data_IF_081677048343
#
_entry.id   IF_081677048343
#
_cell.length_a   1.000
_cell.length_b   1.000
_cell.length_c   1.000
_cell.angle_alpha   90.00
_cell.angle_beta   90.00
_cell.angle_gamma   90.00
#
_symmetry.space_group_name_H-M   'P 1'
#
loop_
_entity.id
_entity.type
_entity.pdbx_description
1 polymer ?
#
# COMPACT_ATOMS: atom_id res chain seq x y z
N UNK A 1 6.47 7.49 -7.57
CA UNK A 1 5.46 6.79 -7.58
C UNK A 1 4.83 5.56 -7.72
N UNK A 2 4.18 4.99 -7.70
CA UNK A 2 3.44 3.30 -8.07
C UNK A 2 3.36 3.70 -9.88
N UNK A 3 4.10 2.52 -10.45
CA UNK A 3 3.64 2.30 -11.85
C UNK A 3 2.54 1.03 -12.38
N UNK A 4 2.17 0.85 -13.37
CA UNK A 4 1.98 -0.19 -13.44
C UNK A 4 3.02 -1.29 -14.13
N UNK A 5 2.72 -2.62 -13.46
CA UNK A 5 3.12 -3.46 -13.00
C UNK A 5 4.21 -3.84 -12.04
N UNK A 6 3.71 -2.23 -11.18
CA UNK A 6 4.61 -3.01 -9.74
C UNK A 6 3.55 -3.97 -8.84
N UNK A 7 4.08 -4.59 -8.16
CA UNK A 7 3.64 -5.17 -7.13
C UNK A 7 3.31 -5.47 -5.84
N UNK A 8 1.90 -5.19 -5.41
CA UNK A 8 2.05 -4.59 -3.77
C UNK A 8 1.98 -6.36 -3.24
N UNK A 9 3.20 -6.06 -2.03
CA UNK A 9 3.26 -7.34 -0.77
C UNK A 9 2.88 -6.54 0.40
N UNK A 10 3.08 -5.92 0.82
CA UNK A 10 2.45 -5.36 2.11
C UNK A 10 2.19 -3.93 1.93
N UNK A 11 1.04 -3.70 2.88
CA UNK A 11 0.56 -1.95 3.02
C UNK A 11 0.72 -2.11 4.74
N UNK A 12 1.12 -1.16 5.08
CA UNK A 12 1.61 -0.85 6.64
C UNK A 12 1.83 -1.90 7.46
N UNK A 13 2.72 -3.12 6.99
CA UNK A 13 3.34 -4.21 7.88
C UNK A 13 2.19 -5.50 7.64
N UNK A 14 0.77 -4.70 7.06
CA UNK A 14 0.05 -6.06 6.81
C UNK A 14 0.62 -6.44 5.27
N UNK A 15 0.74 -7.65 5.67
CA UNK A 15 0.58 -8.69 4.15
C UNK A 15 -0.05 -8.41 3.39
N UNK A 16 -0.26 -8.45 2.08
CA UNK A 16 -1.43 -8.50 1.03
C UNK A 16 -1.06 -9.51 -0.13
N UNK A 17 -2.35 -10.59 -0.41
CA UNK A 17 -2.21 -11.29 -0.92
C UNK A 17 -3.12 -11.12 -2.45
N UNK A 18 -3.88 -10.00 -2.01
CA UNK A 18 -5.10 -9.18 -3.15
C UNK A 18 -5.17 -8.05 -2.80
N UNK A 19 -6.17 -6.94 -4.45
CA UNK A 19 -6.85 -6.27 -4.22
C UNK A 19 -7.32 -6.01 -3.29
N UNK A 20 -7.95 -7.14 -2.51
CA UNK A 20 -8.94 -6.76 -1.25
C UNK A 20 -8.48 -6.74 -0.26
N UNK A 21 -7.40 -7.08 0.31
CA UNK A 21 -6.97 -7.02 1.21
C UNK A 21 -6.00 -5.97 1.30
N UNK A 22 -5.48 -5.24 0.39
CA UNK A 22 -4.50 -4.34 -0.08
C UNK A 22 -6.13 -2.97 0.05
N UNK A 23 -7.49 -2.95 -0.34
CA UNK A 23 -8.28 -2.21 0.06
C UNK A 23 -8.72 -2.08 1.84
N UNK A 24 -8.52 -3.16 2.25
CA UNK A 24 -9.09 -3.49 3.38
C UNK A 24 -8.07 -2.89 4.98
N UNK A 25 -6.82 -2.72 4.49
CA UNK A 25 -5.29 -2.42 4.67
C UNK A 25 -5.52 -0.74 4.55
N UNK A 26 -6.06 -0.57 3.70
CA UNK A 26 -6.18 1.10 2.84
C UNK A 26 -7.39 1.45 4.18
N UNK A 27 -7.90 0.97 4.33
CA UNK A 27 -9.71 1.48 5.09
C UNK A 27 -8.90 1.64 6.58
N UNK A 28 -8.47 0.37 7.17
CA UNK A 28 -7.98 0.37 8.34
C UNK A 28 -6.84 1.43 9.19
N UNK A 29 -6.35 2.01 8.00
CA UNK A 29 -5.29 2.97 7.85
C UNK A 29 -6.12 4.02 8.44
N UNK A 30 -6.63 4.42 7.09
CA UNK A 30 -7.75 5.91 7.40
C UNK A 30 -8.57 5.36 8.41
N UNK A 31 -8.82 4.39 9.27
CA UNK A 31 -9.66 4.73 10.58
C UNK A 31 -9.20 4.74 11.59
N UNK A 32 -7.99 4.00 11.67
CA UNK A 32 -6.86 4.70 12.40
C UNK A 32 -6.00 6.04 12.37
N UNK A 33 -6.78 6.69 11.59
CA UNK A 33 -6.39 8.35 11.76
C UNK A 33 -5.25 8.50 10.91
N UNK A 34 -4.57 8.12 9.98
CA UNK A 34 -3.37 7.65 9.03
C UNK A 34 -3.84 8.81 7.91
N UNK A 35 -3.16 9.77 7.69
CA UNK A 35 -2.82 10.21 7.08
C UNK A 35 -1.86 10.34 5.44
N UNK A 36 -1.41 9.00 5.88
CA UNK A 36 -0.52 8.38 4.58
C UNK A 36 -0.43 6.56 4.78
N UNK A 37 -0.21 5.93 3.91
CA UNK A 37 0.40 4.92 4.47
C UNK A 37 1.31 4.28 3.86
N UNK A 38 1.85 3.64 4.04
CA UNK A 38 3.24 2.96 3.38
C UNK A 38 2.91 1.49 2.62
N UNK A 39 3.33 1.48 1.46
CA UNK A 39 2.44 0.40 0.85
C UNK A 39 4.55 -0.11 -0.02
N UNK A 40 4.33 -1.41 0.12
CA UNK A 40 5.48 -2.36 -0.31
C UNK A 40 5.37 -2.62 -1.50
N UNK A 41 6.02 -2.08 -2.58
CA UNK A 41 5.91 -2.95 -3.87
C UNK A 41 7.57 -3.53 -4.51
N UNK A 42 7.20 -4.70 -4.59
CA UNK A 42 8.43 -5.57 -5.81
C UNK A 42 7.86 -5.12 -7.38
N UNK A 43 9.06 -4.65 -8.01
CA UNK A 43 9.72 -4.86 -9.43
C UNK A 43 10.83 -5.05 -10.10
N UNK A 44 10.77 -5.82 -10.88
CA UNK A 44 12.09 -6.44 -11.16
C UNK A 44 12.88 -6.76 -10.01
N UNK A 45 12.50 -7.67 -9.33
CA UNK A 45 13.17 -8.29 -8.03
C UNK A 45 13.77 -7.38 -6.70
N UNK A 46 13.39 -6.23 -7.18
CA UNK A 46 13.30 -4.95 -6.41
C UNK A 46 12.74 -4.44 -5.57
N UNK A 47 12.11 -4.47 -4.60
CA UNK A 47 11.41 -4.42 -3.75
C UNK A 47 11.89 -2.59 -2.62
N UNK A 48 10.49 -1.87 -3.16
CA UNK A 48 11.01 -0.71 -3.04
C UNK A 48 9.31 -0.12 -1.55
N UNK A 49 9.58 0.58 -0.96
CA UNK A 49 8.38 1.22 0.04
C UNK A 49 8.20 2.58 -0.63
N UNK A 50 6.46 2.93 -1.28
CA UNK A 50 6.44 4.03 -1.21
C UNK A 50 4.90 4.44 -0.57
N UNK A 51 4.89 5.94 -0.38
CA UNK A 51 4.17 6.65 1.32
C UNK A 51 2.95 6.88 0.33
N UNK A 52 2.10 6.42 0.02
CA UNK A 52 0.85 7.20 -0.53
C UNK A 52 0.13 7.74 0.51
N UNK A 53 -0.35 9.32 0.41
CA UNK A 53 -1.82 9.90 1.05
C UNK A 53 -3.08 9.16 0.76
N UNK A 54 -3.52 8.64 1.75
CA UNK A 54 -5.19 8.13 2.17
C UNK A 54 -5.87 9.10 2.00
N UNK A 55 -5.79 10.36 1.83
CA UNK A 55 -6.67 11.76 2.04
C UNK A 55 -6.67 11.82 0.40
N UNK A 56 -7.60 11.28 0.04
CA UNK A 56 -7.95 12.17 -1.40
C UNK A 56 -8.58 13.03 -0.94
N UNK A 57 -7.88 14.76 -1.34
CA UNK A 57 -7.95 15.83 -1.43
C UNK A 57 -9.33 15.78 -1.89
#
# INVERSE_FOLDING_TARGET
>A
GIQPGDVITSVNSTEVNGTEDVAKAMADAVKSGRKAVLMQITRDDSNRFVALPVAKG
#
